data_IF_875647628424
#
_entry.id   IF_875647628424
#
_cell.length_a   1.000
_cell.length_b   1.000
_cell.length_c   1.000
_cell.angle_alpha   90.00
_cell.angle_beta   90.00
_cell.angle_gamma   90.00
#
_symmetry.space_group_name_H-M   'P 1'
#
loop_
_entity.id
_entity.type
_entity.pdbx_description
1 polymer ?
#
# COMPACT_ATOMS: atom_id res chain seq x y z
N UNK A 1 -11.59 12.55 14.67
CA UNK A 1 -11.62 11.58 15.21
C UNK A 1 -11.33 11.53 17.15
N UNK A 2 -10.07 12.22 17.34
CA UNK A 2 -9.82 12.45 19.10
C UNK A 2 -11.18 13.18 19.65
N UNK A 3 -11.82 14.09 19.15
CA UNK A 3 -12.80 14.37 19.88
C UNK A 3 -14.09 13.16 20.20
N UNK A 4 -14.27 12.10 19.12
CA UNK A 4 -14.96 11.38 19.53
C UNK A 4 -14.42 10.28 20.19
N UNK A 5 -13.40 9.87 20.58
CA UNK A 5 -12.51 9.31 21.76
C UNK A 5 -13.02 9.85 22.76
N UNK A 6 -12.74 10.74 22.86
CA UNK A 6 -12.86 11.63 24.17
C UNK A 6 -14.51 11.63 24.45
N UNK A 7 -15.15 11.76 23.58
CA UNK A 7 -16.85 12.06 23.54
C UNK A 7 -17.68 10.53 24.22
N UNK A 8 -16.47 9.56 24.44
CA UNK A 8 -16.36 7.98 24.82
C UNK A 8 -17.10 6.97 23.42
N UNK A 9 -16.84 7.34 22.34
CA UNK A 9 -17.32 6.31 20.99
C UNK A 9 -15.86 5.66 20.68
N UNK A 10 -16.46 4.44 20.03
CA UNK A 10 -15.24 3.85 19.16
C UNK A 10 -14.95 4.30 17.73
N UNK A 11 -14.22 4.35 17.39
CA UNK A 11 -13.59 5.24 15.57
C UNK A 11 -13.30 4.33 14.52
N UNK A 12 -13.89 4.17 13.80
CA UNK A 12 -13.07 3.38 12.21
C UNK A 12 -13.30 4.96 11.64
N UNK A 13 -11.89 5.04 11.32
CA UNK A 13 -10.71 6.16 10.54
C UNK A 13 -10.62 5.67 9.00
N UNK A 14 -11.41 6.66 8.12
CA UNK A 14 -10.81 6.53 6.71
C UNK A 14 -9.34 6.55 6.59
N UNK A 15 -8.78 6.04 5.20
CA UNK A 15 -7.73 6.16 5.13
C UNK A 15 -7.38 7.66 4.15
N UNK A 16 -5.94 7.92 4.18
CA UNK A 16 -4.81 8.10 5.25
C UNK A 16 -5.23 8.35 6.21
N UNK A 17 -4.99 7.79 8.08
CA UNK A 17 -5.38 8.08 8.95
C UNK A 17 -5.65 9.38 9.71
N UNK A 18 -3.87 9.72 9.24
CA UNK A 18 -3.09 11.17 9.63
C UNK A 18 -1.98 11.50 8.36
N UNK A 19 -1.82 12.60 8.18
CA UNK A 19 -1.18 13.18 7.26
C UNK A 19 0.32 12.89 7.94
N UNK A 20 0.68 12.28 9.18
CA UNK A 20 1.93 11.93 9.52
C UNK A 20 2.22 10.84 10.73
N UNK A 21 2.97 9.90 11.42
CA UNK A 21 2.72 9.15 12.00
C UNK A 21 3.11 10.26 13.67
N UNK A 22 3.04 10.94 13.83
CA UNK A 22 3.10 12.34 15.66
C UNK A 22 1.57 12.17 15.54
N UNK A 23 0.68 12.41 14.87
CA UNK A 23 -0.46 12.87 14.45
C UNK A 23 -1.31 11.33 14.70
N UNK A 24 -1.06 10.28 14.11
CA UNK A 24 -1.51 9.01 14.37
C UNK A 24 -1.12 8.53 16.04
N UNK A 25 0.20 8.85 16.21
CA UNK A 25 0.57 8.18 17.86
C UNK A 25 -0.35 9.18 18.40
N UNK A 26 -0.73 10.64 18.32
CA UNK A 26 -1.72 11.33 19.69
C UNK A 26 -3.20 10.23 18.98
N UNK A 27 -3.41 10.23 18.24
CA UNK A 27 -4.51 9.49 17.74
C UNK A 27 -5.03 8.24 18.68
N UNK A 28 -3.65 7.25 18.97
CA UNK A 28 -3.78 5.93 19.53
C UNK A 28 -3.30 6.40 20.66
N UNK A 29 -2.69 7.18 21.50
CA UNK A 29 -2.84 7.51 22.52
C UNK A 29 -3.99 8.42 23.21
N UNK A 30 -4.70 9.27 22.48
CA UNK A 30 -6.38 9.35 23.49
C UNK A 30 -7.37 8.61 23.31
N UNK A 31 -6.82 7.35 22.09
CA UNK A 31 -7.89 5.88 22.35
C UNK A 31 -7.58 5.46 23.34
N UNK A 32 -6.20 4.78 23.66
CA UNK A 32 -6.00 4.29 25.24
C UNK A 32 -6.20 4.97 26.30
N UNK A 33 -6.80 6.50 26.29
CA UNK A 33 -6.80 7.25 27.25
C UNK A 33 -8.27 7.22 27.85
N UNK A 34 -9.22 6.96 26.43
CA UNK A 34 -10.35 6.95 26.80
C UNK A 34 -11.15 5.58 26.58
N UNK A 35 -10.39 4.23 26.68
CA UNK A 35 -10.46 3.22 26.87
C UNK A 35 -11.38 2.82 25.65
N UNK A 36 -11.43 3.62 24.40
CA UNK A 36 -12.08 2.94 23.48
C UNK A 36 -11.42 2.13 21.98
N UNK A 37 -12.05 1.65 21.40
CA UNK A 37 -11.63 0.95 20.39
C UNK A 37 -11.26 1.91 18.94
N UNK A 38 -10.21 2.12 18.73
CA UNK A 38 -9.74 2.83 17.18
C UNK A 38 -8.98 1.63 16.07
N UNK A 39 -9.37 2.24 14.87
CA UNK A 39 -9.20 1.24 13.89
C UNK A 39 -9.09 2.11 12.45
N UNK A 40 -8.09 2.00 11.94
CA UNK A 40 -7.64 2.67 10.34
C UNK A 40 -8.75 1.37 9.38
N UNK A 41 -9.43 1.92 8.77
CA UNK A 41 -10.14 1.07 7.78
C UNK A 41 -9.15 0.80 6.45
N UNK A 42 -8.27 -0.17 6.55
CA UNK A 42 -7.37 -0.96 5.99
C UNK A 42 -8.13 -1.89 4.74
N UNK A 43 -9.00 -1.46 4.22
CA UNK A 43 -10.20 -2.17 3.28
C UNK A 43 -9.15 -3.10 2.38
N UNK A 44 -8.70 -3.09 1.88
CA UNK A 44 -7.52 -3.35 0.77
C UNK A 44 -6.98 -5.13 1.17
N UNK A 45 -6.37 -4.83 2.26
CA UNK A 45 -5.88 -6.52 2.81
C UNK A 45 -7.22 -7.71 2.74
N UNK A 46 -8.19 -7.28 2.01
CA UNK A 46 -9.42 -7.81 2.00
C UNK A 46 -9.90 -8.14 0.32
N UNK A 47 -8.26 -7.47 -0.26
CA UNK A 47 -8.77 -7.69 -1.80
C UNK A 47 -8.09 -8.79 -2.20
N UNK A 48 -8.82 -9.11 -3.33
CA UNK A 48 -8.56 -10.64 -3.64
C UNK A 48 -7.03 -11.13 -3.97
N UNK A 49 -6.73 -10.55 -4.67
CA UNK A 49 -5.45 -10.24 -5.52
C UNK A 49 -4.06 -10.72 -4.38
N UNK A 50 -4.46 -9.50 -3.46
CA UNK A 50 -3.60 -9.17 -2.27
C UNK A 50 -3.60 -10.71 -1.21
N UNK A 51 -5.15 -10.89 -0.90
CA UNK A 51 -4.89 -12.26 -0.51
C UNK A 51 -4.46 -13.65 -1.23
N UNK A 52 -4.22 -13.60 -2.05
CA UNK A 52 -3.58 -14.92 -2.84
C UNK A 52 -2.43 -15.06 -3.04
N UNK A 53 -2.12 -13.55 -2.90
CA UNK A 53 -0.49 -13.47 -3.18
C UNK A 53 0.28 -13.57 -1.55
N UNK A 54 -0.39 -13.34 -0.52
CA UNK A 54 0.00 -13.19 0.94
C UNK A 54 -0.31 -14.67 1.21
N UNK A 55 -1.20 -15.75 0.65
CA UNK A 55 -1.38 -16.96 0.97
C UNK A 55 -0.52 -17.72 0.36
N UNK A 56 0.30 -17.66 -0.89
CA UNK A 56 1.10 -18.10 -1.69
C UNK A 56 2.43 -17.93 -1.01
N UNK A 57 2.74 -16.65 -0.54
CA UNK A 57 3.97 -16.58 0.64
C UNK A 57 3.82 -17.52 2.01
N UNK A 58 2.89 -17.31 2.56
CA UNK A 58 2.24 -18.41 3.58
C UNK A 58 2.66 -19.66 3.07
N UNK A 59 2.38 -20.25 2.19
CA UNK A 59 2.63 -22.00 2.00
C UNK A 59 3.83 -22.01 1.04
N UNK A 60 4.98 -21.42 1.10
CA UNK A 60 6.23 -21.81 0.61
C UNK A 60 5.78 -22.07 -0.44
N UNK A 61 5.28 -22.43 -1.16
CA UNK A 61 5.25 -24.30 -2.47
C UNK A 61 6.07 -23.29 -3.41
N UNK A 62 6.35 -21.82 -3.79
CA UNK A 62 7.27 -21.48 -4.55
C UNK A 62 8.76 -21.06 -3.65
N UNK A 63 8.79 -21.89 -2.81
CA UNK A 63 10.12 -21.48 -1.80
C UNK A 63 9.96 -19.95 -1.01
N UNK A 64 11.18 -19.70 -0.75
CA UNK A 64 11.39 -18.06 -0.24
C UNK A 64 10.89 -16.65 -1.23
N UNK A 65 10.12 -15.56 -0.84
CA UNK A 65 10.28 -14.70 -1.45
C UNK A 65 11.37 -14.20 -1.19
N UNK A 66 12.13 -12.98 -2.36
CA UNK A 66 13.36 -12.36 -2.27
C UNK A 66 12.82 -11.44 -3.09
N UNK A 67 11.71 -11.24 -4.09
CA UNK A 67 11.30 -10.12 -5.10
C UNK A 67 10.04 -10.05 -5.24
N UNK A 68 9.51 -8.57 -4.82
CA UNK A 68 7.71 -8.55 -4.90
C UNK A 68 7.50 -7.13 -5.53
N UNK A 69 6.72 -7.22 -6.36
CA UNK A 69 6.04 -6.34 -7.75
C UNK A 69 4.67 -5.92 -7.19
N UNK A 70 4.43 -4.89 -6.99
CA UNK A 70 2.71 -4.94 -6.62
C UNK A 70 2.40 -3.35 -7.28
N UNK A 71 1.84 -3.22 -8.15
CA UNK A 71 1.38 -1.98 -8.88
C UNK A 71 -0.51 -1.42 -9.38
N UNK A 72 -0.25 -0.49 -8.71
CA UNK A 72 -1.51 0.04 -9.08
C UNK A 72 -0.89 1.29 -10.35
N UNK A 73 -1.61 0.93 -11.56
CA UNK A 73 -1.34 1.67 -13.30
C UNK A 73 -2.98 1.50 -13.66
N UNK A 74 -2.82 2.86 -14.64
CA UNK A 74 -3.90 3.11 -15.48
C UNK A 74 -3.95 4.34 -16.08
N UNK A 75 -4.57 5.36 -16.89
CA UNK A 75 -4.53 6.17 -17.85
C UNK A 75 -5.62 7.05 -17.52
N UNK A 76 -6.03 7.53 -16.39
CA UNK A 76 -7.01 8.48 -15.97
C UNK A 76 -6.49 9.33 -16.02
N UNK A 77 -5.36 10.13 -15.96
CA UNK A 77 -4.54 10.83 -15.54
C UNK A 77 -4.77 11.83 -14.43
N UNK A 78 -4.76 13.51 -14.48
CA UNK A 78 -4.74 13.88 -13.14
C UNK A 78 -5.68 13.26 -11.75
N UNK A 79 -5.37 13.48 -10.59
CA UNK A 79 -6.53 13.53 -9.28
C UNK A 79 -7.51 14.92 -9.50
N UNK A 80 -9.01 14.10 -9.27
CA UNK A 80 -10.21 15.04 -9.50
C UNK A 80 -10.15 15.38 -7.99
N UNK A 81 -10.75 17.11 -7.74
CA UNK A 81 -11.16 17.39 -6.06
C UNK A 81 -9.99 17.58 -4.96
N UNK A 82 -10.21 17.43 -4.18
CA UNK A 82 -9.19 17.93 -2.98
C UNK A 82 -7.84 17.11 -3.15
N UNK A 83 -7.73 15.86 -3.81
CA UNK A 83 -6.57 15.12 -3.83
C UNK A 83 -5.97 15.53 -4.74
N UNK A 84 -6.13 16.71 -5.52
CA UNK A 84 -4.78 17.69 -6.16
C UNK A 84 -4.34 18.31 -5.12
N UNK A 85 -4.53 18.46 -4.11
CA UNK A 85 -3.93 19.56 -3.37
C UNK A 85 -3.46 19.21 -1.75
N UNK A 86 -2.06 19.54 -1.45
CA UNK A 86 -1.14 19.04 -0.84
C UNK A 86 -1.58 19.02 0.91
N UNK A 87 -2.41 20.30 0.56
CA UNK A 87 -2.93 21.16 2.57
C UNK A 87 -4.17 20.14 2.62
N UNK A 88 -4.77 19.12 1.81
CA UNK A 88 -6.11 18.36 2.31
C UNK A 88 -5.39 16.84 2.37
N UNK A 89 -3.96 16.72 1.97
CA UNK A 89 -3.50 15.74 1.95
C UNK A 89 -3.73 14.84 0.62
N UNK A 90 -4.01 15.19 -0.41
CA UNK A 90 -3.24 15.23 -1.98
C UNK A 90 -2.37 14.23 -2.49
N UNK A 91 -2.24 13.52 -3.47
CA UNK A 91 -0.80 12.90 -3.63
C UNK A 91 -1.59 11.34 -3.85
N UNK A 92 -0.84 10.67 -5.28
CA UNK A 92 -1.36 9.16 -5.41
C UNK A 92 -0.60 7.95 -3.85
N UNK A 93 0.56 8.87 -3.23
CA UNK A 93 1.16 8.38 -2.44
C UNK A 93 0.14 8.36 -1.10
N UNK A 94 -0.31 9.33 -0.92
CA UNK A 94 -1.42 9.52 0.88
C UNK A 94 -2.85 8.84 -0.45
N UNK A 95 -3.28 8.47 -1.57
CA UNK A 95 -4.45 7.95 -1.75
C UNK A 95 -3.64 6.21 -2.15
N UNK A 96 -3.06 6.02 -3.02
CA UNK A 96 -2.81 4.82 -3.33
C UNK A 96 -1.63 3.92 -2.87
N UNK A 97 -1.05 4.69 -2.68
CA UNK A 97 0.68 4.57 -1.92
C UNK A 97 0.45 3.30 -0.51
N UNK A 98 -0.67 4.64 0.77
CA UNK A 98 -0.95 3.97 1.57
C UNK A 98 -1.25 2.59 1.77
N UNK A 99 -2.78 2.33 0.96
CA UNK A 99 -2.44 0.58 0.90
C UNK A 99 -1.60 -0.19 0.21
N UNK A 100 -0.70 0.04 -0.78
CA UNK A 100 0.23 -1.05 -1.22
C UNK A 100 1.48 -1.09 -0.14
N UNK A 101 1.58 -0.14 0.40
CA UNK A 101 2.38 0.09 1.44
C UNK A 101 2.01 -0.77 2.42
N UNK A 102 0.77 -0.64 3.33
CA UNK A 102 0.13 -1.01 4.54
C UNK A 102 0.11 -3.06 4.15
N UNK A 103 -0.54 -3.31 2.30
CA UNK A 103 -0.47 -4.68 2.10
C UNK A 103 1.01 -5.16 2.92
N UNK A 104 2.06 -4.68 1.95
CA UNK A 104 3.68 -4.97 2.19
C UNK A 104 4.10 -5.19 3.34
N UNK A 105 4.04 -4.27 4.16
CA UNK A 105 4.41 -4.23 5.79
C UNK A 105 3.34 -5.47 6.45
N UNK A 106 2.49 -5.53 6.44
CA UNK A 106 1.34 -6.64 6.73
C UNK A 106 1.57 -8.41 6.35
N UNK A 107 2.51 -8.24 4.97
CA UNK A 107 2.82 -9.35 4.46
C UNK A 107 4.06 -9.86 4.89
N UNK A 108 5.45 -9.08 5.30
CA UNK A 108 6.66 -9.09 5.56
C UNK A 108 6.90 -9.02 7.01
N UNK A 109 6.44 -9.68 7.22
CA UNK A 109 7.37 -9.63 9.08
C UNK A 109 8.76 -9.45 9.34
N UNK A 110 9.09 -8.30 9.07
CA UNK A 110 10.69 -7.99 8.90
C UNK A 110 10.69 -6.37 9.12
N UNK A 111 11.47 -5.61 9.88
CA UNK A 111 11.70 -3.98 9.67
C UNK A 111 12.39 -3.99 8.26
N UNK A 112 12.12 -2.81 7.64
CA UNK A 112 12.54 -2.04 6.56
C UNK A 112 14.07 -1.82 7.13
N UNK A 113 15.22 -1.52 5.87
CA UNK A 113 16.08 -1.04 6.17
C UNK A 113 16.31 -0.13 5.19
N UNK A 114 15.77 0.07 3.46
CA UNK A 114 16.03 0.96 3.05
C UNK A 114 14.98 1.36 2.21
N UNK A 115 14.93 2.75 1.98
CA UNK A 115 13.70 3.28 1.01
C UNK A 115 14.58 4.10 -0.07
N UNK A 116 13.92 3.62 -1.42
CA UNK A 116 14.28 4.80 -2.13
C UNK A 116 13.21 5.57 -3.41
N UNK A 117 13.10 6.67 -3.40
CA UNK A 117 11.42 6.81 -3.73
C UNK A 117 11.58 7.89 -5.26
N UNK A 118 10.80 7.56 -5.98
CA UNK A 118 11.24 8.67 -6.99
C UNK A 118 9.55 9.10 -7.08
N UNK A 119 9.18 10.39 -7.11
CA UNK A 119 7.90 10.63 -7.14
C UNK A 119 7.88 12.17 -8.23
N UNK A 120 6.65 11.98 -8.85
CA UNK A 120 6.33 13.28 -10.52
C UNK A 120 5.05 12.86 -10.16
N UNK A 121 5.42 14.58 -10.65
CA UNK A 121 3.77 15.63 -10.94
C UNK A 121 4.00 15.83 -12.12
N UNK A 122 3.00 14.57 -12.98
CA UNK A 122 3.31 14.90 -14.35
C UNK A 122 1.86 15.48 -14.84
N UNK A 123 1.10 15.24 -14.36
CA UNK A 123 -0.38 16.47 -14.77
C UNK A 123 -1.07 16.73 -13.68
N UNK A 124 -0.56 16.44 -12.15
CA UNK A 124 -0.98 17.04 -11.12
C UNK A 124 0.44 18.36 -10.87
N UNK A 125 -0.52 19.49 -10.27
CA UNK A 125 0.15 20.79 -10.05
C UNK A 125 1.32 21.02 -8.86
N UNK A 126 1.25 20.27 -7.93
CA UNK A 126 1.63 20.58 -6.55
C UNK A 126 2.01 18.71 -5.82
N UNK A 127 0.96 18.17 -6.45
CA UNK A 127 1.15 16.70 -5.74
C UNK A 127 1.69 15.79 -6.68
N UNK A 128 2.38 14.78 -5.93
CA UNK A 128 2.55 13.50 -6.73
C UNK A 128 1.29 12.57 -7.62
N UNK A 129 1.73 12.02 -9.14
CA UNK A 129 0.54 11.31 -9.67
C UNK A 129 1.40 10.07 -9.85
N UNK A 130 2.64 10.18 -10.10
CA UNK A 130 3.28 8.97 -10.50
C UNK A 130 4.60 8.68 -9.43
N UNK A 131 4.87 7.43 -8.77
CA UNK A 131 5.26 6.85 -8.16
C UNK A 131 6.04 5.52 -8.14
N UNK A 132 7.35 5.08 -8.11
CA UNK A 132 8.01 4.31 -7.79
C UNK A 132 8.90 4.23 -6.46
N UNK A 133 8.52 3.15 -5.84
CA UNK A 133 9.27 2.90 -4.12
C UNK A 133 10.16 2.01 -4.42
N UNK A 134 11.38 1.67 -4.02
CA UNK A 134 12.07 0.31 -3.68
C UNK A 134 12.49 0.35 -2.17
N UNK A 135 11.86 -1.13 -1.85
CA UNK A 135 11.75 -0.94 -0.03
C UNK A 135 12.89 -2.64 -0.02
N UNK A 136 13.49 -2.15 0.91
CA UNK A 136 14.60 -3.40 1.34
C UNK A 136 14.11 -3.96 2.60
N UNK A 137 14.67 -5.13 2.98
CA UNK A 137 14.18 -5.53 4.15
C UNK A 137 15.20 -6.05 4.98
N UNK A 138 15.11 -6.16 6.57
CA UNK A 138 16.43 -6.90 7.03
C UNK A 138 16.38 -8.38 6.57
N UNK A 139 15.23 -9.21 6.25
CA UNK A 139 15.25 -10.84 6.28
C UNK A 139 15.76 -10.71 4.52
N UNK A 140 16.32 -9.71 3.73
CA UNK A 140 16.57 -10.03 2.62
C UNK A 140 15.24 -9.80 1.48
N UNK A 141 14.50 -9.68 1.94
CA UNK A 141 13.44 -9.22 0.85
C UNK A 141 13.43 -7.87 0.62
N UNK A 142 13.06 -7.70 -0.71
CA UNK A 142 13.05 -6.06 -1.84
C UNK A 142 11.77 -6.18 -2.43
N UNK A 143 11.05 -4.99 -2.44
CA UNK A 143 10.40 -4.62 -3.02
C UNK A 143 10.39 -3.48 -4.32
N UNK A 144 9.36 -3.26 -4.91
CA UNK A 144 8.94 -2.48 -5.93
C UNK A 144 7.71 -1.95 -5.88
N UNK A 145 7.18 -0.82 -5.43
CA UNK A 145 5.55 -0.74 -5.67
C UNK A 145 5.70 0.29 -6.59
N UNK A 146 4.62 0.59 -7.17
CA UNK A 146 4.34 1.35 -8.27
C UNK A 146 2.75 1.90 -8.31
N UNK A 147 2.97 3.71 -8.62
CA UNK A 147 1.59 4.01 -8.64
C UNK A 147 1.69 4.86 -9.85
N UNK A 148 1.09 4.63 -10.88
CA UNK A 148 0.80 5.23 -12.08
C UNK A 148 -0.50 5.68 -12.74
N UNK A 149 -0.47 7.15 -13.02
CA UNK A 149 -1.84 7.50 -13.39
C UNK A 149 -2.04 7.96 -15.28
N UNK A 150 -0.70 7.41 -15.80
CA UNK A 150 -0.47 8.41 -17.21
C UNK A 150 0.30 6.35 -18.06
N UNK A 151 0.16 5.23 -17.43
CA UNK A 151 0.33 4.23 -18.15
C UNK A 151 -0.89 3.69 -18.98
N UNK A 152 -0.73 3.39 -20.54
CA UNK A 152 -1.47 3.04 -21.11
C UNK A 152 -1.05 1.81 -21.28
N UNK A 153 -0.14 1.11 -21.12
CA UNK A 153 0.18 -0.87 -21.01
C UNK A 153 0.48 -0.66 -19.77
N UNK A 154 -0.47 -1.81 -19.15
CA UNK A 154 -0.31 -2.02 -17.52
C UNK A 154 0.34 -3.18 -17.89
N UNK A 155 1.39 -3.37 -16.80
CA UNK A 155 2.16 -4.45 -16.17
C UNK A 155 1.30 -4.96 -15.29
N UNK A 156 1.61 -6.62 -14.91
CA UNK A 156 0.82 -7.33 -13.98
C UNK A 156 1.06 -6.21 -12.32
N UNK A 157 -0.55 -6.67 -11.99
CA UNK A 157 -0.69 -5.92 -10.44
C UNK A 157 0.13 -6.75 -9.46
N UNK A 158 0.50 -8.05 -9.94
CA UNK A 158 1.59 -8.13 -8.76
C UNK A 158 2.37 -8.95 -9.75
N UNK A 159 3.80 -9.41 -9.39
CA UNK A 159 4.87 -10.12 -9.59
C UNK A 159 5.95 -10.51 -8.66
N UNK A 160 5.95 -11.88 -8.53
CA UNK A 160 6.34 -12.05 -7.36
C UNK A 160 7.47 -13.34 -7.33
N UNK A 161 8.91 -13.11 -7.57
CA UNK A 161 10.43 -13.87 -7.07
C UNK A 161 10.62 -14.56 -6.21
N UNK A 162 10.69 -15.65 -6.05
CA UNK A 162 11.17 -17.16 -4.74
C UNK A 162 11.90 -17.65 -5.48
N UNK A 163 12.62 -18.55 -4.81
CA UNK A 163 13.85 -19.45 -4.38
C UNK A 163 13.50 -20.86 -5.44
N UNK A 164 12.11 -21.25 -5.88
CA UNK A 164 11.96 -22.32 -6.67
C UNK A 164 10.67 -21.99 -7.59
N UNK A 165 10.34 -20.38 -8.04
CA UNK A 165 9.44 -19.84 -9.07
C UNK A 165 8.90 -18.45 -8.90
N UNK A 166 8.20 -18.35 -9.40
CA UNK A 166 7.77 -16.93 -9.99
C UNK A 166 6.50 -17.07 -10.06
N UNK A 167 5.85 -16.16 -9.14
CA UNK A 167 3.96 -16.43 -9.44
C UNK A 167 3.71 -14.93 -10.16
N UNK A 168 2.90 -14.94 -10.67
CA UNK A 168 2.26 -13.71 -11.65
C UNK A 168 1.00 -13.69 -11.38
N UNK A 169 0.00 -11.95 -10.57
CA UNK A 169 -1.10 -11.60 -10.96
C UNK A 169 -1.82 -10.78 -11.53
N UNK A 170 -2.10 -10.63 -13.08
CA UNK A 170 -2.09 -10.02 -14.08
C UNK A 170 -2.94 -8.57 -13.72
N UNK A 171 -4.12 -8.85 -13.46
CA UNK A 171 -5.06 -7.95 -13.11
C UNK A 171 -6.06 -7.74 -11.56
N UNK A 172 -6.56 -6.99 -11.97
CA UNK A 172 -7.85 -7.01 -10.46
C UNK A 172 -8.87 -8.13 -10.07
N UNK A 173 -9.13 -9.19 -12.00
CA UNK A 173 -9.85 -9.93 -11.91
C UNK A 173 -9.41 -11.39 -11.52
N UNK A 174 -8.12 -11.11 -11.32
CA UNK A 174 -7.20 -12.20 -10.50
C UNK A 174 -7.08 -13.43 -11.97
N UNK A 175 -6.56 -12.68 -12.87
CA UNK A 175 -5.97 -13.44 -14.46
C UNK A 175 -4.72 -14.00 -13.69
N UNK A 176 -4.68 -14.85 -14.65
CA UNK A 176 -3.04 -15.30 -14.72
C UNK A 176 -2.24 -15.76 -13.30
N UNK A 177 -2.49 -16.46 -12.64
CA UNK A 177 -2.14 -16.86 -10.99
C UNK A 177 -1.19 -18.17 -12.23
N UNK A 178 -0.43 -18.38 -12.47
CA UNK A 178 0.52 -18.90 -13.19
C UNK A 178 1.71 -18.86 -12.14
N UNK A 179 2.02 -20.03 -11.46
CA UNK A 179 3.32 -20.28 -10.89
C UNK A 179 3.65 -20.88 -11.99
N UNK A 180 5.04 -20.54 -12.16
CA UNK A 180 6.54 -21.49 -13.30
C UNK A 180 7.62 -21.34 -12.10
N UNK A 181 7.55 -22.86 -12.21
CA UNK A 181 8.63 -23.21 -11.78
C UNK A 181 9.93 -24.09 -12.90
#
# INVERSE_FOLDING_TARGET
MIACLRAGKNVVCEKPVAMNAAELEEMIAAAKEAGRVFSVHQNRRWDRDYRMVRRLLEEKTLGEPYFIESRVQGSRGAMFGWRGYKVNGGGMLLDWGVHLLDQLMDMIPSPVVSVDAHLQSVFSGEVDDNIKLFVRFENGVSALLEISTNCFVNLPRWHVSCTGGTAVVEDWECHGLSCRI
#
